data_IF_865091007622
#
_entry.id   IF_865091007622
#
_cell.length_a   1.000
_cell.length_b   1.000
_cell.length_c   1.000
_cell.angle_alpha   90.00
_cell.angle_beta   90.00
_cell.angle_gamma   90.00
#
_symmetry.space_group_name_H-M   'P 1'
#
loop_
_entity.id
_entity.type
_entity.pdbx_description
1 polymer ?
#
# COMPACT_ATOMS: atom_id res chain seq x y z
N UNK A 1 -10.71 20.57 13.67
CA UNK A 1 -11.78 20.06 12.65
C UNK A 1 -11.21 19.85 11.22
N UNK A 2 -11.28 18.25 11.04
CA UNK A 2 -10.47 18.14 9.71
C UNK A 2 -11.83 18.41 8.64
N UNK A 3 -11.47 18.89 7.64
CA UNK A 3 -12.47 18.91 6.40
C UNK A 3 -12.56 17.61 5.91
N UNK A 4 -13.87 16.63 6.06
CA UNK A 4 -13.66 15.41 5.03
C UNK A 4 -13.64 15.81 3.69
N UNK A 5 -12.67 15.23 2.79
CA UNK A 5 -13.30 15.78 1.28
C UNK A 5 -14.89 14.88 0.70
N UNK A 6 -15.53 15.42 0.17
CA UNK A 6 -16.48 15.54 -0.23
C UNK A 6 -17.21 15.25 -1.86
N UNK A 7 -17.92 14.46 -2.49
CA UNK A 7 -18.55 14.87 -3.85
C UNK A 7 -19.74 15.30 -3.50
N UNK A 8 -19.80 16.53 -3.67
CA UNK A 8 -21.45 17.16 -3.88
C UNK A 8 -21.73 17.52 -5.61
N UNK A 9 -23.07 16.64 -5.29
CA UNK A 9 -23.87 17.24 -6.30
C UNK A 9 -25.05 18.12 -5.82
N UNK A 10 -25.57 18.68 -6.31
CA UNK A 10 -26.31 20.09 -5.98
C UNK A 10 -27.90 19.08 -6.80
N UNK A 11 -27.69 18.43 -7.46
CA UNK A 11 -28.92 18.13 -8.48
C UNK A 11 -29.45 16.31 -7.24
N UNK A 12 -28.25 15.87 -6.74
CA UNK A 12 -28.63 14.67 -5.98
C UNK A 12 -28.40 13.66 -7.04
N UNK A 13 -28.18 12.72 -6.73
CA UNK A 13 -28.26 10.85 -7.36
C UNK A 13 -29.23 10.09 -6.48
N UNK A 14 -29.50 10.03 -7.45
CA UNK A 14 -30.95 8.60 -6.71
C UNK A 14 -30.70 7.43 -6.96
N UNK A 15 -30.24 6.78 -5.61
CA UNK A 15 -29.95 5.14 -5.41
C UNK A 15 -30.84 4.43 -4.94
N UNK A 16 -32.29 4.78 -5.26
CA UNK A 16 -33.88 4.21 -5.47
C UNK A 16 -33.83 3.74 -4.37
N UNK A 17 -33.85 2.47 -3.58
CA UNK A 17 -34.35 2.22 -1.94
C UNK A 17 -33.52 3.14 -0.85
N UNK A 18 -32.66 3.64 -1.24
CA UNK A 18 -31.91 4.28 -0.01
C UNK A 18 -31.57 6.00 -0.75
N UNK A 19 -32.70 6.11 -1.32
CA UNK A 19 -32.99 7.48 -1.85
C UNK A 19 -32.16 8.46 -2.48
N UNK A 20 -32.04 10.13 -2.47
CA UNK A 20 -31.60 10.78 -3.18
C UNK A 20 -30.34 11.40 -2.44
N UNK A 21 -29.07 10.93 -2.73
CA UNK A 21 -27.69 11.38 -2.07
C UNK A 21 -27.31 12.71 -2.38
N UNK A 22 -27.24 13.75 -1.83
CA UNK A 22 -26.83 14.72 -2.16
C UNK A 22 -24.80 14.71 -1.78
N UNK A 23 -24.26 14.28 -0.99
CA UNK A 23 -22.88 14.36 -0.98
C UNK A 23 -22.56 12.72 -0.17
N UNK A 24 -21.49 12.83 -0.68
CA UNK A 24 -20.51 11.76 -0.43
C UNK A 24 -19.32 11.74 0.32
N UNK A 25 -19.32 11.16 1.59
CA UNK A 25 -17.74 11.38 2.37
C UNK A 25 -16.99 10.57 1.42
N UNK A 26 -16.20 11.25 1.34
CA UNK A 26 -14.19 10.38 1.37
C UNK A 26 -13.56 10.37 2.00
N UNK A 27 -13.92 9.17 3.07
CA UNK A 27 -12.87 8.54 4.14
C UNK A 27 -11.39 7.89 3.12
N UNK A 28 -10.24 8.29 3.74
CA UNK A 28 -9.16 8.03 3.25
C UNK A 28 -9.03 6.89 4.48
N UNK A 29 -9.33 5.77 4.05
CA UNK A 29 -9.24 4.58 4.68
C UNK A 29 -7.81 4.60 5.09
N UNK A 30 -7.04 3.79 5.97
CA UNK A 30 -5.67 3.01 6.17
C UNK A 30 -6.03 1.56 5.24
N UNK A 31 -5.33 1.21 4.52
CA UNK A 31 -4.94 -0.08 3.61
C UNK A 31 -3.30 -0.26 4.10
N UNK A 32 -3.98 -1.70 4.21
CA UNK A 32 -2.35 -2.67 3.44
C UNK A 32 -2.86 -3.26 2.30
N UNK A 33 -1.51 -3.52 1.70
CA UNK A 33 -1.85 -3.71 0.07
C UNK A 33 -1.03 -5.29 0.02
N UNK A 34 -1.89 -6.11 -0.22
CA UNK A 34 -1.74 -7.71 -0.57
C UNK A 34 -1.64 -8.12 -1.73
N UNK A 35 -1.47 -9.29 -2.28
CA UNK A 35 -1.30 -10.21 -3.50
C UNK A 35 -2.78 -10.77 -3.97
N UNK A 36 -3.43 -10.17 -4.39
CA UNK A 36 -4.59 -11.46 -5.20
C UNK A 36 -4.03 -11.72 -6.29
N UNK A 37 -3.69 -13.61 -6.32
CA UNK A 37 -2.88 -14.36 -7.54
C UNK A 37 -4.62 -15.06 -7.70
N UNK A 38 -4.58 -15.36 -8.69
CA UNK A 38 -5.79 -16.08 -9.99
C UNK A 38 -4.74 -16.79 -10.91
N UNK A 39 -5.52 -17.71 -11.85
CA UNK A 39 -4.67 -18.23 -12.80
C UNK A 39 -4.79 -17.03 -14.44
N UNK A 40 -4.86 -16.09 -14.01
CA UNK A 40 -5.12 -15.33 -14.66
C UNK A 40 -4.52 -13.43 -14.67
N UNK A 41 -4.76 -13.70 -13.27
CA UNK A 41 -4.53 -12.16 -12.41
C UNK A 41 -3.60 -12.16 -11.78
N UNK A 42 -3.13 -10.80 -11.72
CA UNK A 42 -1.83 -10.99 -10.62
C UNK A 42 -1.74 -9.25 -9.95
N UNK A 43 -2.42 -9.37 -9.01
CA UNK A 43 -3.07 -7.67 -8.70
C UNK A 43 -2.62 -7.35 -7.00
N UNK A 44 -2.13 -6.41 -6.97
CA UNK A 44 -2.52 -5.73 -5.74
C UNK A 44 -3.71 -5.27 -5.22
N UNK A 45 -4.06 -5.77 -4.22
CA UNK A 45 -5.52 -5.69 -3.40
C UNK A 45 -5.41 -4.79 -2.12
N UNK A 46 -6.39 -3.73 -1.84
CA UNK A 46 -6.37 -3.28 -0.54
C UNK A 46 -7.08 -4.18 0.24
N UNK A 47 -6.52 -4.24 1.73
CA UNK A 47 -7.29 -4.61 2.82
C UNK A 47 -7.66 -3.60 3.94
N UNK A 48 -8.47 -3.17 3.74
CA UNK A 48 -8.78 -2.03 4.59
C UNK A 48 -8.41 -1.86 6.39
N UNK A 49 -7.80 -1.31 6.85
CA UNK A 49 -7.72 -1.32 8.43
C UNK A 49 -8.18 -0.69 9.33
N UNK A 50 -8.21 -0.79 10.38
CA UNK A 50 -8.57 0.11 11.07
C UNK A 50 -8.11 1.80 11.82
N UNK A 51 -9.28 2.47 11.80
CA UNK A 51 -8.37 4.19 11.78
C UNK A 51 -6.83 4.41 12.92
N UNK A 52 -6.96 3.55 13.79
CA UNK A 52 -6.20 3.70 14.47
C UNK A 52 -4.66 2.54 14.47
N UNK A 53 -4.99 1.73 13.51
CA UNK A 53 -3.77 1.17 13.19
C UNK A 53 -2.36 1.93 12.56
N UNK A 54 -1.17 1.13 13.31
CA UNK A 54 -0.30 2.12 12.80
C UNK A 54 0.41 1.05 11.74
N UNK A 55 1.44 2.12 11.30
CA UNK A 55 2.22 1.97 9.74
C UNK A 55 2.95 0.62 10.38
N UNK A 56 3.45 0.26 11.42
CA UNK A 56 4.30 -1.19 11.79
C UNK A 56 3.14 -2.21 11.97
N UNK A 57 1.95 -1.98 12.60
CA UNK A 57 0.87 -2.90 12.15
C UNK A 57 0.65 -3.20 10.86
N UNK A 58 0.26 -1.89 9.97
CA UNK A 58 -0.09 -2.77 8.54
C UNK A 58 1.33 -3.31 7.79
N UNK A 59 2.07 -3.27 8.31
CA UNK A 59 3.69 -4.09 7.30
C UNK A 59 3.50 -5.14 8.11
N UNK A 60 3.09 -5.53 9.36
CA UNK A 60 3.04 -6.83 10.04
C UNK A 60 1.91 -7.42 9.03
N UNK A 61 0.65 -6.54 9.15
CA UNK A 61 -0.36 -7.46 8.42
C UNK A 61 -0.31 -7.70 6.73
N UNK A 62 0.63 -7.32 6.35
CA UNK A 62 1.39 -7.47 5.09
C UNK A 62 2.22 -9.15 4.68
N UNK A 63 2.50 -9.66 6.14
CA UNK A 63 2.82 -10.37 6.39
C UNK A 63 2.46 -11.58 6.07
N UNK A 64 0.47 -11.66 6.29
CA UNK A 64 -0.08 -12.36 6.92
C UNK A 64 -1.30 -12.74 5.41
N UNK A 65 -1.11 -14.10 5.10
CA UNK A 65 -2.58 -14.54 3.45
C UNK A 65 -3.15 -14.99 4.27
N UNK A 66 -4.62 -15.10 3.47
CA UNK A 66 -6.36 -15.07 3.53
C UNK A 66 -6.25 -16.22 2.44
N UNK A 67 -5.49 -17.09 2.04
CA UNK A 67 -5.13 -18.01 1.23
C UNK A 67 -6.15 -18.81 0.60
N UNK A 68 -7.61 -18.85 1.71
CA UNK A 68 -8.89 -19.12 1.38
C UNK A 68 -9.57 -18.37 -0.01
N UNK A 69 -9.38 -17.10 -0.14
CA UNK A 69 -9.42 -16.10 -0.43
C UNK A 69 -8.21 -15.91 -1.87
N UNK A 70 -7.70 -16.46 -2.05
CA UNK A 70 -6.21 -16.44 -3.20
C UNK A 70 -5.78 -15.22 -2.84
N UNK A 71 -5.74 -14.82 -1.92
CA UNK A 71 -4.99 -13.68 -1.08
C UNK A 71 -3.51 -13.94 -0.56
N UNK A 72 -2.50 -13.84 -0.75
CA UNK A 72 -0.89 -13.59 -0.35
C UNK A 72 -0.61 -12.72 0.36
N UNK A 73 0.28 -12.97 1.46
CA UNK A 73 1.30 -12.26 1.89
C UNK A 73 2.15 -11.59 0.59
N UNK A 74 3.05 -10.37 0.85
CA UNK A 74 3.19 -9.38 -0.03
C UNK A 74 4.77 -9.00 0.75
N UNK A 75 4.55 -9.16 2.06
CA UNK A 75 5.86 -9.29 2.76
C UNK A 75 6.30 -10.57 3.32
N UNK A 76 7.28 -11.19 3.58
CA UNK A 76 7.90 -12.37 4.04
C UNK A 76 7.42 -12.39 5.67
N UNK A 77 6.62 -13.39 5.78
CA UNK A 77 6.38 -13.22 7.70
C UNK A 77 7.73 -13.12 8.59
N UNK A 78 8.92 -13.32 8.06
CA UNK A 78 9.94 -13.89 9.41
C UNK A 78 10.69 -11.98 8.97
N UNK A 79 10.47 -11.30 8.20
CA UNK A 79 11.00 -9.82 7.65
C UNK A 79 10.63 -9.17 9.28
N UNK A 80 11.65 -8.86 10.05
CA UNK A 80 11.30 -7.50 11.16
C UNK A 80 12.08 -6.55 10.32
N UNK A 81 10.97 -5.47 10.94
CA UNK A 81 11.20 -3.87 10.47
C UNK A 81 11.48 -2.91 11.70
N UNK A 82 12.17 -2.19 11.25
CA UNK A 82 11.79 -0.91 12.30
C UNK A 82 11.88 0.13 11.09
N UNK A 83 10.31 1.80 11.79
CA UNK A 83 10.08 2.33 11.04
C UNK A 83 10.58 3.91 11.92
N UNK A 84 10.65 5.09 11.09
CA UNK A 84 11.08 6.50 11.48
C UNK A 84 10.48 7.51 10.45
N UNK A 85 9.16 7.90 11.06
CA UNK A 85 8.63 8.90 10.41
C UNK A 85 9.47 10.24 10.73
N UNK A 86 9.77 10.80 9.10
CA UNK A 86 10.00 12.41 9.12
C UNK A 86 9.31 13.14 7.88
N UNK A 87 8.53 13.85 8.56
CA UNK A 87 7.70 14.54 7.95
C UNK A 87 6.79 13.51 6.85
N UNK A 88 6.91 14.37 5.83
CA UNK A 88 6.31 13.21 4.44
C UNK A 88 6.86 12.10 3.65
N UNK A 89 8.08 12.16 4.31
CA UNK A 89 8.80 10.35 4.49
C UNK A 89 8.70 9.25 5.55
N UNK A 90 8.48 8.13 5.08
CA UNK A 90 8.45 7.20 5.91
C UNK A 90 9.93 6.33 5.69
N UNK A 91 10.95 6.14 6.51
CA UNK A 91 11.91 5.27 6.35
C UNK A 91 11.66 4.39 6.86
N UNK A 92 12.30 3.11 6.61
CA UNK A 92 11.85 1.77 6.80
C UNK A 92 13.18 1.46 6.75
N UNK A 93 13.69 0.52 7.81
CA UNK A 93 14.89 -0.59 8.27
C UNK A 93 14.48 -2.06 8.12
N UNK A 94 15.09 -2.68 7.42
CA UNK A 94 15.63 -4.08 7.36
C UNK A 94 16.16 -4.75 8.77
N UNK A 95 15.68 -5.84 9.78
CA UNK A 95 16.45 -5.88 10.65
C UNK A 95 16.40 -7.24 10.21
N UNK A 96 18.11 -7.95 10.11
CA UNK A 96 18.29 -8.99 9.67
C UNK A 96 18.91 -8.75 8.28
N UNK A 97 20.22 -9.15 7.71
CA UNK A 97 20.62 -9.06 6.71
C UNK A 97 19.27 -9.59 5.30
N UNK A 98 18.01 -9.06 5.43
CA UNK A 98 16.92 -9.41 4.70
C UNK A 98 17.67 -9.45 3.36
N UNK A 99 18.18 -9.86 2.36
CA UNK A 99 18.00 -9.61 0.96
C UNK A 99 16.63 -9.46 0.22
N UNK A 100 16.11 -8.35 -0.41
CA UNK A 100 14.62 -8.22 -1.03
C UNK A 100 16.23 -8.69 -2.69
N UNK A 101 15.86 -9.83 -3.29
CA UNK A 101 15.90 -9.93 -4.53
C UNK A 101 15.32 -8.87 -5.57
N UNK A 102 16.43 -8.97 -6.43
CA UNK A 102 16.03 -7.99 -7.91
C UNK A 102 14.97 -9.28 -9.20
N UNK A 103 14.18 -9.27 -8.51
CA UNK A 103 13.17 -10.25 -8.84
C UNK A 103 11.36 -9.61 -9.10
N UNK A 104 10.61 -10.42 -9.43
CA UNK A 104 9.25 -9.96 -9.80
C UNK A 104 9.08 -9.87 -8.11
N UNK A 105 8.96 -10.77 -7.30
CA UNK A 105 8.42 -10.98 -6.27
C UNK A 105 9.31 -9.77 -5.30
N UNK A 106 10.47 -9.35 -5.44
CA UNK A 106 11.18 -8.52 -4.61
C UNK A 106 10.02 -7.12 -5.08
N UNK A 107 9.94 -6.70 -6.52
CA UNK A 107 9.19 -5.60 -7.08
C UNK A 107 7.60 -5.43 -6.51
N UNK A 108 7.10 -6.32 -6.73
CA UNK A 108 6.03 -6.34 -6.18
C UNK A 108 5.79 -6.09 -4.46
N UNK A 109 6.49 -6.68 -4.11
CA UNK A 109 6.73 -5.95 -2.33
C UNK A 109 6.78 -4.60 -2.30
N UNK A 110 8.14 -4.30 -3.40
CA UNK A 110 8.09 -2.79 -3.03
C UNK A 110 6.91 -2.24 -3.47
N UNK A 111 6.57 -2.55 -4.29
CA UNK A 111 5.06 -1.58 -5.10
C UNK A 111 3.62 -1.73 -3.95
N UNK A 112 3.84 -2.97 -2.88
CA UNK A 112 2.85 -3.38 -1.82
C UNK A 112 3.08 -1.87 -0.46
N UNK A 113 4.77 -2.30 -0.57
CA UNK A 113 4.82 -1.27 0.86
C UNK A 113 4.51 0.43 0.28
N UNK A 114 5.02 0.74 -0.89
CA UNK A 114 4.58 1.89 -1.39
C UNK A 114 3.56 2.57 -1.58
N UNK A 115 2.05 1.74 -1.61
CA UNK A 115 0.93 1.56 -2.00
C UNK A 115 0.49 1.59 -0.13
N UNK A 116 0.92 1.00 0.57
CA UNK A 116 0.41 0.81 1.87
C UNK A 116 0.52 2.41 2.63
N UNK A 117 2.19 3.00 2.30
CA UNK A 117 2.59 3.84 2.91
C UNK A 117 2.09 4.89 2.21
N UNK A 118 1.63 5.18 1.51
CA UNK A 118 0.35 6.41 0.40
C UNK A 118 -0.58 6.32 1.33
N UNK A 119 -1.53 5.55 1.89
CA UNK A 119 -2.46 5.38 2.73
C UNK A 119 -2.60 5.71 4.03
N UNK A 120 -1.61 5.77 4.23
CA UNK A 120 -1.13 6.43 5.68
C UNK A 120 -0.73 8.09 5.74
N UNK A 121 -0.59 8.07 4.25
CA UNK A 121 -0.16 9.75 3.78
C UNK A 121 1.11 10.08 3.51
N UNK A 122 2.16 9.06 3.77
CA UNK A 122 3.48 9.47 2.72
C UNK A 122 3.55 9.65 1.37
N UNK A 123 4.41 10.72 1.56
CA UNK A 123 4.82 10.71 -0.39
C UNK A 123 6.02 10.44 -0.53
N UNK A 124 6.95 9.50 0.20
CA UNK A 124 8.10 9.13 0.17
C UNK A 124 8.41 8.04 1.06
N UNK A 125 9.59 6.85 0.69
CA UNK A 125 9.53 5.73 1.29
C UNK A 125 11.35 5.37 0.76
N UNK A 126 12.05 5.39 1.96
CA UNK A 126 12.82 5.14 2.12
C UNK A 126 13.82 3.68 3.05
N UNK A 127 14.09 2.89 1.82
CA UNK A 127 14.21 1.61 2.48
C UNK A 127 16.03 1.16 2.68
N UNK A 128 16.29 1.37 3.82
CA UNK A 128 17.71 1.44 4.40
C UNK A 128 18.03 -0.27 4.55
N UNK A 129 19.24 -0.94 4.86
CA UNK A 129 19.44 -2.06 4.82
C UNK A 129 19.37 -3.06 4.14
N UNK A 130 19.00 -2.40 3.23
CA UNK A 130 18.89 -3.71 1.94
C UNK A 130 20.24 -3.60 1.11
N UNK A 131 20.59 -5.15 0.49
CA UNK A 131 21.61 -5.19 -0.16
C UNK A 131 21.27 -5.26 -1.45
N UNK A 132 22.11 -4.37 -1.90
CA UNK A 132 21.84 -3.43 -3.36
C UNK A 132 21.35 -2.26 -3.81
N UNK A 133 21.56 -2.01 -5.45
CA UNK A 133 20.78 -0.10 -4.93
C UNK A 133 19.45 -0.34 -6.39
N UNK A 134 19.21 -1.65 -6.61
CA UNK A 134 17.96 -1.74 -7.15
C UNK A 134 17.31 -3.40 -6.90
N UNK A 135 15.68 -3.14 -7.40
CA UNK A 135 14.97 -4.16 -7.27
C UNK A 135 13.80 -3.87 -8.21
N UNK A 136 13.64 -4.76 -9.47
CA UNK A 136 13.33 -4.75 -10.49
C UNK A 136 13.49 -3.14 -11.20
N UNK A 137 12.33 -2.84 -11.46
CA UNK A 137 12.95 -0.97 -11.57
C UNK A 137 13.35 -0.13 -11.15
N UNK A 138 13.11 -0.30 -9.75
CA UNK A 138 13.12 0.60 -8.94
C UNK A 138 14.65 0.87 -8.48
N UNK A 139 15.25 2.22 -7.79
CA UNK A 139 16.48 2.44 -7.19
C UNK A 139 16.05 2.66 -6.40
N UNK A 140 16.63 1.53 -5.23
CA UNK A 140 16.54 1.57 -3.73
C UNK A 140 17.46 2.67 -3.22
N UNK A 141 18.64 2.73 -3.62
CA UNK A 141 19.41 3.46 -2.75
C UNK A 141 19.09 5.07 -2.90
N UNK A 142 17.83 5.47 -3.15
CA UNK A 142 17.32 6.78 -3.11
C UNK A 142 16.09 6.42 -2.38
N UNK A 143 14.94 7.63 -1.93
CA UNK A 143 13.64 7.46 -1.38
C UNK A 143 13.13 7.64 -2.59
N UNK A 144 12.11 6.61 -2.52
CA UNK A 144 11.21 6.11 -3.27
C UNK A 144 9.41 7.30 -4.05
N UNK A 145 9.43 8.26 -4.65
CA UNK A 145 8.30 8.12 -4.48
C UNK A 145 6.75 7.09 -4.39
N UNK A 146 6.23 7.51 -3.59
CA UNK A 146 4.35 6.94 -3.66
C UNK A 146 3.87 6.82 -5.20
N UNK A 147 3.52 6.03 -5.88
CA UNK A 147 3.13 5.73 -6.87
C UNK A 147 1.32 6.39 -6.88
N UNK A 148 1.50 7.21 -8.38
CA UNK A 148 0.10 7.82 -8.45
C UNK A 148 -1.26 6.71 -8.23
N UNK A 149 -1.21 5.23 -8.95
CA UNK A 149 -2.59 4.30 -9.11
C UNK A 149 -1.33 3.10 -8.50
N UNK A 150 -2.52 2.28 -8.04
CA UNK A 150 -1.87 0.71 -7.68
C UNK A 150 -1.85 -0.49 -9.33
N UNK A 151 -1.54 -0.91 -9.50
CA UNK A 151 -1.70 -2.38 -10.47
C UNK A 151 -1.63 -1.12 -11.99
N UNK A 152 -0.85 -0.51 -12.59
CA UNK A 152 -1.11 0.57 -13.66
C UNK A 152 -1.00 -0.42 -14.80
N UNK A 153 -2.00 -0.45 -15.47
CA UNK A 153 -2.11 -1.22 -16.92
C UNK A 153 -1.10 0.15 -17.99
N UNK A 154 0.39 -0.70 -18.58
CA UNK A 154 0.97 0.15 -19.33
C UNK A 154 0.06 0.05 -20.79
N UNK A 155 -0.28 1.40 -21.32
CA UNK A 155 -0.99 1.30 -22.86
C UNK A 155 0.45 1.81 -23.49
N UNK A 156 0.91 0.72 -24.72
CA UNK A 156 1.79 0.54 -25.48
C UNK A 156 1.13 1.15 -26.86
#
# INVERSE_FOLDING_TARGET
MLKQPFFNNQEGIDFGQFGTIHELALTKTKAAYKLYSDEQNNLLVEVPLDEYTTIEEALAEMQIGEEDYNVFPTVPGKMEFSVVTRGEQLDISLDNEVVIEDSRTGTIMIEAILMTAKSFGYDFVKINNISGDRVGYYDVSEPLRVPDAVNPIMLH
#
